data_IF_696206571347
#
_entry.id   IF_696206571347
#
_cell.length_a   1.000
_cell.length_b   1.000
_cell.length_c   1.000
_cell.angle_alpha   90.00
_cell.angle_beta   90.00
_cell.angle_gamma   90.00
#
_symmetry.space_group_name_H-M   'P 1'
#
loop_
_entity.id
_entity.type
_entity.pdbx_description
1 polymer ?
#
# COMPACT_ATOMS: atom_id res chain seq x y z
N UNK A 1 -17.47 30.52 -29.06
CA UNK A 1 -16.86 29.45 -28.51
C UNK A 1 -16.20 28.99 -27.28
N UNK A 2 -17.32 28.22 -26.18
CA UNK A 2 -17.12 28.28 -24.80
C UNK A 2 -15.80 26.97 -25.29
N UNK A 3 -14.35 26.88 -24.53
CA UNK A 3 -13.47 26.08 -24.06
C UNK A 3 -14.52 24.50 -23.64
N UNK A 4 -13.90 23.37 -23.51
CA UNK A 4 -14.59 22.40 -22.78
C UNK A 4 -13.96 22.46 -21.60
N UNK A 5 -14.01 22.28 -20.69
CA UNK A 5 -14.07 22.91 -19.32
C UNK A 5 -12.91 21.57 -18.56
N UNK A 6 -12.45 20.52 -19.24
CA UNK A 6 -11.51 20.00 -18.96
C UNK A 6 -10.38 19.76 -20.30
N UNK A 7 -9.30 19.48 -19.94
CA UNK A 7 -8.45 19.32 -20.87
C UNK A 7 -8.81 18.51 -21.38
N UNK A 8 -8.27 17.59 -22.67
CA UNK A 8 -8.26 16.71 -23.26
C UNK A 8 -7.04 15.68 -22.93
N UNK A 9 -7.44 14.47 -21.96
CA UNK A 9 -6.31 13.90 -21.90
C UNK A 9 -5.63 13.15 -22.92
N UNK A 10 -6.08 13.43 -23.95
CA UNK A 10 -5.02 12.57 -25.29
C UNK A 10 -6.31 13.31 -27.08
N UNK A 11 -5.33 13.28 -27.72
CA UNK A 11 -6.43 13.89 -29.25
C UNK A 11 -5.76 12.89 -30.34
N UNK A 12 -6.62 12.55 -30.95
CA UNK A 12 -6.39 12.05 -32.40
C UNK A 12 -5.83 12.92 -33.55
N UNK A 13 -4.65 13.02 -33.77
CA UNK A 13 -4.21 14.07 -34.91
C UNK A 13 -4.51 13.84 -36.33
N UNK A 14 -4.49 12.73 -36.36
CA UNK A 14 -4.59 12.24 -38.36
C UNK A 14 -4.82 10.36 -37.58
N UNK A 15 -5.82 10.17 -39.15
CA UNK A 15 -6.74 8.98 -38.82
C UNK A 15 -8.13 9.01 -38.54
N UNK A 16 -8.65 7.71 -38.71
CA UNK A 16 -9.69 7.50 -37.94
C UNK A 16 -9.68 6.03 -37.47
N UNK A 17 -9.16 6.36 -35.89
CA UNK A 17 -8.96 4.49 -35.61
C UNK A 17 -10.18 4.26 -34.64
N UNK A 18 -10.33 2.66 -34.60
CA UNK A 18 -11.43 1.79 -35.08
C UNK A 18 -11.61 2.11 -33.30
N UNK A 19 -13.25 1.83 -32.79
CA UNK A 19 -13.38 1.45 -31.43
C UNK A 19 -12.65 1.01 -30.29
N UNK A 20 -11.86 -0.46 -31.30
CA UNK A 20 -11.19 -1.22 -30.41
C UNK A 20 -9.47 -1.08 -30.22
N UNK A 21 -8.95 0.24 -31.20
CA UNK A 21 -7.93 0.84 -30.80
C UNK A 21 -7.78 1.75 -29.98
N UNK A 22 -9.15 2.22 -29.78
CA UNK A 22 -9.58 3.66 -28.51
C UNK A 22 -9.13 2.61 -27.38
N UNK A 23 -10.03 1.73 -27.25
CA UNK A 23 -10.29 0.91 -25.81
C UNK A 23 -9.33 0.04 -25.48
N UNK A 24 -8.31 -0.49 -26.42
CA UNK A 24 -7.10 -0.96 -26.00
C UNK A 24 -6.36 -0.04 -25.53
N UNK A 25 -5.97 1.40 -25.95
CA UNK A 25 -4.98 2.54 -26.17
C UNK A 25 -5.41 3.44 -24.33
N UNK A 26 -6.94 3.26 -24.37
CA UNK A 26 -7.40 3.75 -22.60
C UNK A 26 -7.40 2.54 -21.91
N UNK A 27 -7.17 1.17 -21.89
CA UNK A 27 -6.81 0.02 -20.75
C UNK A 27 -5.23 -0.29 -20.55
N UNK A 28 -4.87 0.61 -21.43
CA UNK A 28 -3.23 0.31 -20.87
C UNK A 28 -2.69 1.50 -20.26
N UNK A 29 -3.20 2.54 -21.01
CA UNK A 29 -3.07 3.89 -20.05
C UNK A 29 -3.42 3.51 -18.57
N UNK A 30 -4.75 2.69 -18.67
CA UNK A 30 -5.42 3.32 -17.02
C UNK A 30 -4.75 1.70 -16.73
N UNK A 31 -3.85 0.97 -16.89
CA UNK A 31 -3.38 -0.31 -16.53
C UNK A 31 -1.77 0.26 -15.86
N UNK A 32 -1.10 1.56 -16.53
CA UNK A 32 0.15 1.72 -16.63
C UNK A 32 -0.42 3.22 -15.18
N UNK A 33 -1.58 3.87 -15.53
CA UNK A 33 -1.74 4.06 -14.00
C UNK A 33 -1.98 3.92 -12.95
N UNK A 34 -2.82 2.93 -13.17
CA UNK A 34 -3.20 2.31 -11.28
C UNK A 34 -1.59 1.43 -11.09
N UNK A 35 -0.65 0.89 -12.14
CA UNK A 35 0.93 0.46 -11.83
C UNK A 35 1.67 1.21 -11.10
N UNK A 36 1.53 2.72 -11.60
CA UNK A 36 1.85 3.45 -10.76
C UNK A 36 1.30 3.85 -9.61
N UNK A 37 0.14 3.81 -9.03
CA UNK A 37 -0.68 4.40 -8.27
C UNK A 37 -0.25 3.17 -6.74
N UNK A 38 -0.09 1.98 -7.78
CA UNK A 38 0.32 1.10 -6.67
C UNK A 38 1.33 0.56 -5.94
N UNK A 39 2.83 1.38 -6.95
CA UNK A 39 4.15 1.65 -6.66
C UNK A 39 4.12 2.85 -5.57
N UNK A 40 3.16 3.64 -5.68
CA UNK A 40 3.12 5.06 -4.69
C UNK A 40 2.58 4.46 -3.45
N UNK A 41 1.81 3.06 -3.16
CA UNK A 41 1.03 2.48 -1.96
C UNK A 41 2.18 2.25 -1.41
N UNK A 42 2.63 3.31 -0.06
CA UNK A 42 2.94 3.14 1.18
C UNK A 42 3.63 2.21 1.77
N UNK A 43 4.59 1.55 1.73
CA UNK A 43 4.78 -0.30 2.37
C UNK A 43 4.19 -0.08 3.83
N UNK A 44 3.08 -0.99 3.75
CA UNK A 44 2.50 -0.68 5.44
C UNK A 44 3.44 -0.69 6.52
N UNK A 45 3.29 0.15 7.51
CA UNK A 45 4.26 0.94 8.71
C UNK A 45 4.58 -0.62 9.49
N UNK A 46 5.94 -0.83 9.50
CA UNK A 46 6.42 -1.78 10.37
C UNK A 46 5.84 -1.14 11.55
N UNK A 47 5.02 -1.97 12.59
CA UNK A 47 4.64 -1.37 14.09
C UNK A 47 6.27 -1.16 14.68
N UNK A 48 6.21 0.41 14.84
CA UNK A 48 7.04 0.33 16.04
C UNK A 48 7.47 -0.09 17.08
N UNK A 49 8.37 -0.73 17.20
CA UNK A 49 9.02 -1.09 18.75
C UNK A 49 8.32 -0.63 20.04
N UNK A 50 7.80 0.86 19.56
CA UNK A 50 6.99 1.53 20.75
C UNK A 50 5.97 1.11 20.97
N UNK A 51 4.85 0.87 19.94
CA UNK A 51 3.71 -0.08 20.11
C UNK A 51 3.63 -1.43 20.00
N UNK A 52 4.80 -1.78 21.02
CA UNK A 52 4.59 -3.36 21.01
C UNK A 52 4.88 -3.44 22.88
N UNK A 53 3.54 -3.87 23.45
CA UNK A 53 3.08 -3.87 24.37
C UNK A 53 3.59 -4.94 25.26
N UNK A 54 4.33 -5.95 24.54
CA UNK A 54 5.13 -6.78 25.20
C UNK A 54 5.96 -5.99 26.19
N UNK A 55 6.43 -5.08 26.09
CA UNK A 55 7.82 -4.58 26.78
C UNK A 55 7.40 -3.62 28.21
N UNK A 56 5.99 -3.53 27.64
CA UNK A 56 5.37 -2.99 28.52
C UNK A 56 4.52 -4.09 29.87
N UNK A 57 4.84 -5.40 29.46
CA UNK A 57 4.64 -6.68 30.51
C UNK A 57 5.36 -7.20 31.32
N UNK A 58 5.02 -7.66 32.20
CA UNK A 58 6.50 -8.72 32.91
C UNK A 58 7.05 -9.86 32.03
N UNK A 59 8.03 -10.07 31.79
CA UNK A 59 8.27 -11.14 31.14
C UNK A 59 8.05 -12.36 32.01
N UNK A 60 7.71 -13.58 31.14
CA UNK A 60 7.07 -14.72 31.50
C UNK A 60 8.26 -15.02 32.97
N UNK A 61 7.30 -16.25 33.54
CA UNK A 61 7.97 -16.72 34.76
C UNK A 61 8.56 -18.04 33.95
N UNK A 62 9.98 -18.27 34.23
CA UNK A 62 10.67 -19.28 33.66
C UNK A 62 10.47 -20.20 34.71
N UNK A 63 9.80 -21.67 35.34
CA UNK A 63 9.97 -22.28 35.99
C UNK A 63 11.27 -22.86 35.68
N UNK A 64 12.02 -23.35 37.03
CA UNK A 64 13.30 -23.83 37.09
C UNK A 64 13.40 -24.99 38.90
N UNK A 65 14.41 -25.85 38.29
CA UNK A 65 14.21 -26.43 39.91
C UNK A 65 14.93 -25.51 40.38
N UNK A 66 14.06 -25.67 41.79
CA UNK A 66 14.52 -24.67 43.20
C UNK A 66 14.00 -23.49 43.09
N UNK A 67 12.98 -22.78 41.93
CA UNK A 67 13.11 -21.56 42.05
C UNK A 67 11.76 -21.02 43.00
N UNK A 68 11.31 -21.60 43.06
CA UNK A 68 10.38 -21.72 44.27
C UNK A 68 10.51 -21.99 45.80
N UNK A 69 12.22 -22.18 46.03
CA UNK A 69 12.88 -22.15 47.05
C UNK A 69 13.50 -20.62 47.26
N UNK A 70 13.57 -19.73 46.61
CA UNK A 70 14.06 -18.10 46.32
C UNK A 70 12.94 -17.60 46.45
N UNK A 71 11.86 -17.80 46.56
CA UNK A 71 10.47 -16.86 46.90
C UNK A 71 10.73 -16.10 48.34
N UNK A 72 10.97 -16.82 49.26
CA UNK A 72 11.14 -16.83 51.04
C UNK A 72 12.24 -16.76 51.17
N UNK A 73 13.59 -16.32 50.80
CA UNK A 73 14.15 -15.48 51.49
C UNK A 73 14.11 -14.05 51.14
#
# INVERSE_FOLDING_TARGET
MSAPKNPSHLAVVRGEPTAEEIAVLTAVLSARAAARRAAEEPEPERPSGWRDRSRGLRAPLRPGPGAWRMSTR
#
